data_IF_507638129830
#
_entry.id   IF_507638129830
#
_cell.length_a   1.000
_cell.length_b   1.000
_cell.length_c   1.000
_cell.angle_alpha   90.00
_cell.angle_beta   90.00
_cell.angle_gamma   90.00
#
_symmetry.space_group_name_H-M   'P 1'
#
loop_
_entity.id
_entity.type
_entity.pdbx_description
1 polymer ?
#
# COMPACT_ATOMS: atom_id res chain seq x y z
N UNK A 1 -6.54 -0.40 11.37
CA UNK A 1 -6.64 -0.50 9.72
C UNK A 1 -7.59 -1.75 9.38
N UNK A 2 -8.65 -1.84 8.22
CA UNK A 2 -9.08 -2.80 7.75
C UNK A 2 -8.77 -2.63 6.19
N UNK A 3 -8.96 -4.04 5.59
CA UNK A 3 -8.69 -4.38 4.10
C UNK A 3 -9.85 -5.30 4.08
N UNK A 4 -10.42 -5.49 2.67
CA UNK A 4 -11.35 -6.79 2.00
C UNK A 4 -10.65 -6.88 0.84
N UNK A 5 -10.29 -7.80 0.37
CA UNK A 5 -10.20 -8.73 -1.07
C UNK A 5 -10.96 -9.78 -1.36
N UNK A 6 -11.59 -8.94 -2.49
CA UNK A 6 -12.26 -9.56 -3.03
C UNK A 6 -11.83 -10.10 -4.77
N UNK A 7 -12.82 -10.58 -5.42
CA UNK A 7 -12.97 -10.53 -7.07
C UNK A 7 -13.22 -9.48 -8.04
N UNK A 8 -12.21 -8.98 -8.95
CA UNK A 8 -13.24 -7.88 -10.42
C UNK A 8 -14.05 -8.13 -10.81
N UNK A 9 -14.55 -9.75 -10.93
CA UNK A 9 -15.70 -10.22 -11.13
C UNK A 9 -16.94 -9.49 -10.55
N UNK A 10 -16.36 -9.82 -9.27
CA UNK A 10 -17.31 -9.14 -8.04
C UNK A 10 -18.27 -7.77 -7.91
N UNK A 11 -17.55 -7.51 -9.05
CA UNK A 11 -18.19 -5.59 -9.32
C UNK A 11 -18.43 -5.39 -10.57
N UNK A 12 -19.78 -5.08 -11.32
CA UNK A 12 -20.57 -5.33 -12.07
C UNK A 12 -19.90 -4.10 -12.94
N UNK A 13 -19.86 -4.22 -14.76
CA UNK A 13 -19.32 -3.24 -15.46
C UNK A 13 -21.07 -2.19 -15.63
N UNK A 14 -20.49 -0.97 -15.07
CA UNK A 14 -21.73 0.00 -15.10
C UNK A 14 -21.69 1.61 -16.04
N UNK A 15 -22.17 2.41 -16.31
CA UNK A 15 -22.19 3.47 -16.90
C UNK A 15 -21.31 4.71 -15.86
N UNK A 16 -20.93 5.58 -16.83
CA UNK A 16 -20.65 6.72 -15.83
C UNK A 16 -21.72 7.44 -14.91
N UNK A 17 -22.61 7.50 -14.99
CA UNK A 17 -23.38 8.21 -13.94
C UNK A 17 -24.14 7.35 -12.85
N UNK A 18 -23.85 5.97 -13.25
CA UNK A 18 -24.23 4.78 -12.12
C UNK A 18 -23.43 4.90 -10.43
N UNK A 19 -23.98 5.00 -9.75
CA UNK A 19 -23.41 5.42 -8.07
C UNK A 19 -22.55 4.30 -7.46
N UNK A 20 -22.78 3.08 -8.60
CA UNK A 20 -21.35 2.12 -7.93
C UNK A 20 -22.64 1.30 -7.31
N UNK A 21 -21.16 0.19 -6.17
CA UNK A 21 -21.62 -0.59 -5.32
C UNK A 21 -20.45 -0.67 -4.45
N UNK A 22 -21.19 -1.11 -3.07
CA UNK A 22 -20.44 -0.78 -2.37
C UNK A 22 -19.21 -2.33 -1.84
N UNK A 23 -17.99 -1.27 -1.99
CA UNK A 23 -16.55 -2.71 -1.98
C UNK A 23 -16.43 -3.53 -0.55
N UNK A 24 -16.40 -2.25 0.34
CA UNK A 24 -16.14 -2.33 1.93
C UNK A 24 -17.19 -1.92 2.78
N UNK A 25 -17.52 -2.13 4.18
CA UNK A 25 -18.30 -1.58 4.50
C UNK A 25 -17.47 -0.66 6.22
N UNK A 26 -17.68 0.51 5.77
CA UNK A 26 -17.06 1.41 7.05
C UNK A 26 -17.66 1.69 8.11
N UNK A 27 -17.03 2.03 8.81
CA UNK A 27 -17.82 2.87 10.21
C UNK A 27 -17.36 4.63 9.98
N UNK A 28 -18.47 5.35 11.13
CA UNK A 28 -18.54 6.39 10.38
C UNK A 28 -17.33 7.19 10.32
N UNK A 29 -15.99 6.54 11.27
CA UNK A 29 -14.66 7.88 10.84
C UNK A 29 -13.86 7.20 9.63
N UNK A 30 -14.30 5.89 9.36
CA UNK A 30 -12.70 5.34 8.22
C UNK A 30 -13.61 5.93 7.15
N UNK A 31 -11.95 5.69 6.64
CA UNK A 31 -12.15 6.09 4.98
C UNK A 31 -11.47 5.10 4.13
N UNK A 32 -11.62 4.98 3.03
CA UNK A 32 -10.56 4.54 2.11
C UNK A 32 -9.62 4.96 1.76
N UNK A 33 -8.66 4.89 1.96
CA UNK A 33 -7.44 5.08 1.86
C UNK A 33 -6.36 4.50 1.07
N UNK A 34 -6.63 3.60 0.20
CA UNK A 34 -6.14 2.77 -0.43
C UNK A 34 -6.74 1.80 -1.62
N UNK A 35 -6.54 1.44 -2.94
CA UNK A 35 -7.13 0.56 -3.80
C UNK A 35 -6.03 -0.13 -4.53
N UNK A 36 -5.33 -1.64 -4.35
CA UNK A 36 -4.65 -2.20 -5.13
C UNK A 36 -5.16 -3.19 -5.75
N UNK A 37 -4.47 -3.22 -7.06
CA UNK A 37 -4.92 -4.72 -7.99
C UNK A 37 -3.75 -5.65 -7.58
N UNK A 38 -4.09 -6.41 -7.13
CA UNK A 38 -3.49 -7.77 -6.76
C UNK A 38 -3.41 -8.80 -8.12
N UNK A 39 -1.96 -8.49 -8.78
CA UNK A 39 -1.09 -9.01 -10.02
C UNK A 39 -0.54 -10.21 -9.59
N UNK A 40 0.24 -10.34 -8.51
CA UNK A 40 0.99 -11.11 -7.93
C UNK A 40 0.68 -11.85 -6.88
N UNK A 41 0.03 -12.85 -6.93
CA UNK A 41 0.11 -13.47 -5.50
C UNK A 41 1.10 -13.82 -4.26
N UNK A 42 2.31 -14.39 -5.03
CA UNK A 42 3.55 -14.02 -4.19
C UNK A 42 4.41 -12.75 -3.57
N UNK A 43 3.72 -11.60 -4.33
CA UNK A 43 4.01 -10.31 -3.31
C UNK A 43 3.29 -10.37 -1.78
N UNK A 44 3.81 -9.24 -1.39
CA UNK A 44 3.60 -8.65 0.01
C UNK A 44 2.41 -6.89 -0.14
N UNK A 45 1.83 -6.62 1.03
CA UNK A 45 1.13 -5.89 0.77
C UNK A 45 1.77 -5.09 1.83
N UNK A 46 2.68 -3.77 1.54
CA UNK A 46 3.12 -3.11 2.79
C UNK A 46 1.88 -1.93 2.99
N UNK A 47 1.95 -2.01 4.73
CA UNK A 47 1.01 -0.74 4.60
C UNK A 47 1.71 -0.19 6.04
N UNK A 48 1.48 1.41 5.44
CA UNK A 48 2.22 2.37 6.49
C UNK A 48 1.36 3.29 7.26
N UNK A 49 1.60 3.64 8.49
CA UNK A 49 0.58 4.20 9.11
C UNK A 49 1.58 6.17 9.24
N UNK A 50 0.57 6.88 9.74
CA UNK A 50 0.85 7.93 10.04
C UNK A 50 2.41 8.72 11.11
N UNK A 51 1.74 7.73 11.87
CA UNK A 51 3.16 7.61 12.48
C UNK A 51 4.58 6.95 12.22
N UNK A 52 4.66 6.93 11.29
CA UNK A 52 6.03 6.36 10.57
C UNK A 52 5.78 4.80 10.97
N UNK A 53 4.74 4.12 11.31
CA UNK A 53 4.92 2.62 11.30
C UNK A 53 4.74 2.05 10.47
N UNK A 54 5.32 1.02 10.05
CA UNK A 54 4.60 0.03 8.52
C UNK A 54 5.15 -1.22 8.76
N UNK A 55 4.95 -2.17 7.88
CA UNK A 55 4.99 -3.62 7.60
C UNK A 55 4.67 -4.38 6.09
N UNK A 56 5.12 -5.22 5.94
CA UNK A 56 4.75 -5.94 5.01
C UNK A 56 4.03 -7.05 5.15
N UNK A 57 3.33 -7.62 4.58
CA UNK A 57 2.64 -8.78 5.16
C UNK A 57 2.26 -9.47 3.61
N UNK A 58 1.98 -10.94 4.01
CA UNK A 58 1.94 -11.91 2.47
C UNK A 58 0.78 -11.92 2.35
N UNK A 59 0.49 -11.32 0.74
CA UNK A 59 -0.62 -11.25 -0.15
C UNK A 59 -1.86 -12.76 0.20
N UNK A 60 -0.99 -13.82 0.76
CA UNK A 60 -1.68 -14.79 0.88
C UNK A 60 -2.92 -15.07 2.50
N UNK A 61 -1.98 -14.15 2.74
CA UNK A 61 -2.64 -13.87 4.60
C UNK A 61 -3.99 -13.18 4.54
N UNK A 62 -4.05 -12.49 2.90
CA UNK A 62 -5.30 -12.20 2.46
C UNK A 62 -6.50 -13.07 2.17
N UNK A 63 -7.65 -13.61 2.69
CA UNK A 63 -8.36 -14.21 2.24
C UNK A 63 -9.38 -13.63 0.94
N UNK A 64 -9.80 -14.36 0.28
CA UNK A 64 -10.63 -13.86 -1.38
C UNK A 64 -11.99 -14.13 -0.20
N UNK A 65 -12.72 -13.00 -0.28
CA UNK A 65 -14.00 -12.97 -0.35
C UNK A 65 -15.22 -12.23 -0.97
N UNK A 66 -16.55 -11.96 -0.39
CA UNK A 66 -17.06 -11.27 -1.26
C UNK A 66 -17.26 -9.64 -1.07
N UNK A 67 -17.57 -8.69 -1.54
CA UNK A 67 -17.57 -7.12 -1.46
C UNK A 67 -18.43 -6.94 -0.10
N UNK A 68 -18.04 -5.78 -0.10
CA UNK A 68 -19.57 -5.10 1.01
C UNK A 68 -19.37 -5.49 2.09
N UNK A 69 -18.45 -6.52 3.07
CA UNK A 69 -17.99 -6.66 4.22
C UNK A 69 -17.23 -5.39 4.78
N UNK A 70 -17.14 -5.87 5.97
CA UNK A 70 -16.35 -5.06 6.90
C UNK A 70 -14.48 -5.05 6.19
N UNK A 71 -14.27 -6.62 6.20
CA UNK A 71 -12.88 -6.37 5.57
C UNK A 71 -12.21 -7.71 7.13
N UNK A 72 -10.83 -7.46 7.17
CA UNK A 72 -9.99 -7.97 8.15
C UNK A 72 -8.92 -6.91 8.21
N UNK A 73 -8.58 -7.30 9.52
CA UNK A 73 -7.34 -6.31 9.84
C UNK A 73 -6.30 -6.62 9.03
N UNK A 74 -5.86 -5.49 9.06
CA UNK A 74 -4.39 -5.82 7.95
C UNK A 74 -3.02 -5.06 9.13
N UNK A 75 -3.24 -3.94 9.59
CA UNK A 75 -2.54 -3.83 10.72
C UNK A 75 -3.13 -3.17 12.15
N UNK A 76 -2.92 -3.59 13.12
CA UNK A 76 -3.27 -2.74 14.67
C UNK A 76 -2.96 -1.34 14.51
N UNK A 77 -3.91 -0.91 14.58
CA UNK A 77 -3.69 0.54 14.96
C UNK A 77 -3.96 1.08 16.20
N UNK A 78 -2.98 1.91 16.61
CA UNK A 78 -3.15 2.58 18.05
C UNK A 78 -3.11 3.64 17.99
N UNK A 79 -2.79 4.13 19.19
CA UNK A 79 -2.65 5.72 19.71
C UNK A 79 -1.09 5.89 19.28
N UNK A 80 -0.21 4.40 19.65
CA UNK A 80 1.67 4.66 19.00
C UNK A 80 1.43 4.94 17.41
N UNK A 81 1.16 4.38 16.68
CA UNK A 81 1.58 4.09 15.39
C UNK A 81 0.29 5.04 13.97
N UNK A 82 -0.78 5.53 14.72
CA UNK A 82 -1.76 5.86 14.25
C UNK A 82 -2.28 5.43 13.17
N UNK A 83 -2.93 6.38 12.02
CA UNK A 83 -4.07 5.71 11.31
C UNK A 83 -3.18 5.34 9.89
N UNK A 84 -3.68 4.30 9.06
CA UNK A 84 -3.19 3.96 7.85
C UNK A 84 -2.73 4.89 6.58
N UNK A 85 -2.04 5.17 6.51
CA UNK A 85 -1.71 6.21 5.32
C UNK A 85 -1.97 5.88 4.19
N UNK A 86 -1.47 4.44 3.84
CA UNK A 86 -1.65 4.05 2.37
C UNK A 86 -1.39 2.55 2.64
N UNK A 87 -1.32 1.46 1.77
CA UNK A 87 -1.17 0.53 1.68
C UNK A 87 -0.99 -0.10 -0.24
N UNK A 88 -0.07 -0.85 -0.10
CA UNK A 88 0.09 -1.10 -1.79
C UNK A 88 0.86 -2.65 -2.16
N UNK A 89 0.68 -2.90 -3.21
CA UNK A 89 1.93 -4.43 -3.43
C UNK A 89 3.01 -4.29 -3.38
N UNK A 90 4.22 -4.76 -2.91
CA UNK A 90 5.51 -4.77 -3.42
C UNK A 90 5.59 -6.02 -3.26
N UNK A 91 7.19 -6.08 -3.68
CA UNK A 91 7.84 -7.50 -3.83
C UNK A 91 9.36 -6.94 -3.17
N UNK A 92 10.54 -7.86 -2.92
CA UNK A 92 11.69 -7.58 -2.41
C UNK A 92 12.68 -6.41 -3.10
N UNK A 93 12.45 -6.08 -4.64
CA UNK A 93 12.62 -5.37 -5.48
C UNK A 93 12.12 -4.04 -5.79
N UNK A 94 11.25 -3.99 -5.17
CA UNK A 94 10.17 -2.52 -4.92
C UNK A 94 10.93 -1.30 -4.00
N UNK A 95 11.08 -0.25 -4.84
CA UNK A 95 11.65 0.93 -3.83
C UNK A 95 10.46 1.93 -3.68
N UNK A 96 10.68 2.54 -2.73
CA UNK A 96 9.31 2.92 -1.84
C UNK A 96 10.20 4.48 -1.80
N UNK A 97 8.96 5.73 -1.98
CA UNK A 97 9.19 6.70 -1.21
C UNK A 97 7.95 7.20 0.02
N UNK A 98 8.86 7.48 1.14
CA UNK A 98 7.94 7.80 2.39
C UNK A 98 7.79 9.33 2.42
N UNK A 99 6.76 10.55 2.24
CA UNK A 99 6.85 11.74 2.38
C UNK A 99 6.11 12.24 3.77
N UNK A 100 6.70 13.35 4.22
CA UNK A 100 6.45 13.66 5.84
C UNK A 100 5.88 14.91 5.64
N UNK A 101 5.16 15.60 6.42
CA UNK A 101 4.76 16.85 6.67
C UNK A 101 4.16 17.38 8.18
N UNK A 102 4.88 18.54 8.34
CA UNK A 102 5.26 19.69 7.11
C UNK A 102 6.10 19.95 7.03
N UNK A 103 7.31 19.06 7.22
CA UNK A 103 8.56 19.76 6.68
C UNK A 103 8.49 19.04 5.41
N UNK A 104 8.09 18.43 4.39
CA UNK A 104 8.21 17.54 2.90
C UNK A 104 9.38 17.22 3.14
N UNK A 105 10.09 16.04 4.56
CA UNK A 105 11.38 15.31 4.16
C UNK A 105 10.52 14.08 3.09
N UNK A 106 11.50 13.64 2.13
CA UNK A 106 11.63 12.52 1.39
C UNK A 106 12.35 11.35 1.69
N UNK A 107 11.90 10.20 2.04
CA UNK A 107 12.98 9.00 2.20
C UNK A 107 12.74 8.14 1.17
N UNK A 108 13.69 7.89 0.54
CA UNK A 108 13.85 6.52 -0.28
C UNK A 108 13.82 5.17 0.54
N UNK A 109 13.51 4.04 0.48
CA UNK A 109 14.12 2.94 0.56
C UNK A 109 13.40 1.39 -0.11
N UNK A 110 14.25 0.65 0.06
CA UNK A 110 13.99 -0.51 -0.80
C UNK A 110 12.97 -1.63 -0.03
N UNK A 111 11.91 -1.96 -0.67
CA UNK A 111 10.86 -2.64 0.61
C UNK A 111 11.75 -4.04 0.79
N UNK A 112 12.04 -4.57 0.77
CA UNK A 112 13.38 -5.65 1.22
C UNK A 112 13.93 -5.28 2.80
N UNK A 113 13.97 -4.30 2.84
CA UNK A 113 14.48 -3.59 4.18
C UNK A 113 13.37 -3.38 5.40
N UNK A 114 12.32 -3.65 4.86
CA UNK A 114 10.69 -3.99 5.52
C UNK A 114 10.51 -5.24 6.19
N UNK A 115 10.20 -5.31 7.47
CA UNK A 115 10.04 -6.84 7.67
C UNK A 115 8.45 -7.71 7.65
N UNK A 116 8.17 -8.51 7.46
CA UNK A 116 7.14 -9.79 7.02
C UNK A 116 6.81 -10.00 8.23
N UNK A 117 5.60 -9.27 8.59
CA UNK A 117 4.74 -9.39 9.55
C UNK A 117 3.44 -9.97 9.15
N UNK A 118 2.49 -10.89 10.42
CA UNK A 118 1.60 -10.99 10.15
C UNK A 118 0.53 -9.86 10.15
N UNK A 119 -1.10 -10.09 10.07
CA UNK A 119 -1.49 -8.97 9.94
C UNK A 119 -2.10 -7.97 10.97
N UNK A 120 -1.93 -8.77 12.00
CA UNK A 120 -2.49 -8.45 13.31
C UNK A 120 -1.07 -7.87 14.49
N UNK A 121 -0.60 -7.64 13.66
CA UNK A 121 0.55 -6.39 14.37
C UNK A 121 0.32 -5.23 14.00
N UNK A 122 1.38 -4.64 15.16
CA UNK A 122 1.19 -2.68 14.37
C UNK A 122 2.07 -2.34 13.64
N UNK A 123 3.23 -3.63 13.42
CA UNK A 123 4.38 -3.16 12.50
C UNK A 123 5.51 -2.16 13.22
N UNK A 124 6.68 -2.06 12.09
CA UNK A 124 7.78 -1.68 13.09
C UNK A 124 8.25 -0.20 12.53
N UNK A 125 9.00 0.61 13.68
CA UNK A 125 9.09 2.00 12.88
C UNK A 125 10.12 1.82 11.55
N UNK A 126 9.58 2.74 10.65
CA UNK A 126 10.52 2.84 9.28
C UNK A 126 10.90 4.30 9.54
N UNK A 127 10.47 5.24 10.02
CA UNK A 127 11.07 6.65 9.85
C UNK A 127 10.78 7.41 11.14
N UNK A 128 12.10 7.91 11.90
CA UNK A 128 11.74 8.88 12.95
C UNK A 128 11.04 10.08 12.70
N UNK A 129 9.92 10.33 13.15
CA UNK A 129 9.21 11.33 13.17
C UNK A 129 9.73 12.74 14.57
N UNK A 130 9.59 13.85 13.66
CA UNK A 130 9.52 15.06 14.94
C UNK A 130 7.93 14.98 15.57
N UNK A 131 8.23 15.45 16.67
CA UNK A 131 6.71 15.31 17.10
C UNK A 131 5.49 16.30 16.27
N UNK A 132 5.76 17.20 15.71
CA UNK A 132 4.56 17.18 14.62
C UNK A 132 4.80 17.07 13.88
N UNK A 133 5.76 16.01 12.91
CA UNK A 133 5.61 15.33 11.80
C UNK A 133 4.82 14.02 11.80
N UNK A 134 4.54 13.57 10.69
CA UNK A 134 3.35 12.84 10.22
C UNK A 134 3.79 12.11 8.76
N UNK A 135 3.42 11.31 8.68
CA UNK A 135 3.53 10.54 7.14
C UNK A 135 2.53 10.71 6.30
N UNK A 136 2.68 11.58 5.31
CA UNK A 136 1.46 12.41 4.63
C UNK A 136 1.04 11.28 3.41
N UNK A 137 2.54 11.06 2.72
CA UNK A 137 1.84 9.72 1.46
C UNK A 137 3.20 8.87 1.75
N UNK A 138 2.88 7.92 0.88
CA UNK A 138 3.76 6.82 -0.03
C UNK A 138 3.45 6.67 -1.30
N UNK A 139 4.61 6.28 -1.84
CA UNK A 139 4.49 6.09 -3.06
C UNK A 139 5.76 4.65 -3.61
N UNK A 140 4.87 4.27 -4.29
CA UNK A 140 6.28 3.50 -5.55
C UNK A 140 6.98 4.24 -6.48
N UNK A 141 8.49 3.68 -6.51
CA UNK A 141 9.21 4.43 -7.29
C UNK A 141 8.92 3.56 -8.73
N UNK A 142 8.89 3.74 -9.50
CA UNK A 142 8.80 3.44 -10.81
C UNK A 142 10.05 3.51 -11.82
N UNK A 143 11.18 3.21 -11.54
CA UNK A 143 12.25 3.02 -12.58
C UNK A 143 12.14 2.74 -13.90
N UNK A 144 12.14 3.80 -14.90
CA UNK A 144 11.94 3.97 -16.36
C UNK A 144 13.08 3.08 -16.96
N UNK A 145 12.64 1.84 -17.92
CA UNK A 145 13.80 1.57 -18.42
C UNK A 145 14.54 2.24 -19.42
N UNK A 146 15.72 2.16 -19.02
CA UNK A 146 16.62 2.85 -20.24
C UNK A 146 16.24 2.65 -21.06
N UNK A 147 15.62 3.20 -22.12
CA UNK A 147 15.62 3.00 -23.57
C UNK A 147 17.49 2.39 -23.77
N UNK A 148 17.55 1.30 -24.39
CA UNK A 148 18.92 0.67 -24.44
C UNK A 148 19.01 1.46 -26.28
N UNK A 149 19.70 2.74 -26.62
CA UNK A 149 19.49 3.07 -27.72
C UNK A 149 20.80 1.72 -28.42
N UNK A 150 20.10 0.99 -29.20
CA UNK A 150 20.70 0.32 -30.05
C UNK A 150 21.45 1.17 -31.11
N UNK A 151 22.98 1.26 -31.23
CA UNK A 151 23.62 1.93 -31.71
C UNK A 151 23.65 1.56 -33.38
N UNK A 152 23.33 1.91 -34.42
CA UNK A 152 22.95 0.88 -35.58
C UNK A 152 24.81 0.58 -35.88
N UNK A 153 24.97 -0.97 -36.09
CA UNK A 153 26.26 -1.26 -36.80
C UNK A 153 26.91 -0.53 -38.05
N UNK A 154 27.81 0.28 -37.86
CA UNK A 154 27.93 1.09 -39.48
C UNK A 154 28.82 -0.73 -40.00
N UNK A 155 27.72 -0.68 -40.98
CA UNK A 155 28.42 -1.50 -42.18
C UNK A 155 29.85 -1.37 -42.91
N UNK A 156 30.88 -1.62 -42.38
CA UNK A 156 31.96 -1.37 -44.21
C UNK A 156 31.84 -2.26 -44.97
#
# INVERSE_FOLDING_TARGET
>A
GQAIRFKEDDVSDMGRTASGVIGIRLDEVDKVVSLEVIENPEAQILTVTEMGYGKRTLVSEYRVTGRGGKGIITIKTTGKNGRVVGAFQVTNDTQIMIITTPAGKVIRMNASGISIYGRGTQGVKLIGLDPEERVAAIAKVVEKEQDTVVEPLESE
#
